data_IF_428857804266
#
_entry.id   IF_428857804266
#
_cell.length_a   1.000
_cell.length_b   1.000
_cell.length_c   1.000
_cell.angle_alpha   90.00
_cell.angle_beta   90.00
_cell.angle_gamma   90.00
#
_symmetry.space_group_name_H-M   'P 1'
#
loop_
_entity.id
_entity.type
_entity.pdbx_description
1 polymer ?
#
# COMPACT_ATOMS: atom_id res chain seq x y z
N UNK A 1 -23.87 0.40 19.55
CA UNK A 1 -22.58 0.23 19.38
C UNK A 1 -22.39 -0.15 17.85
N UNK A 2 -21.64 0.87 16.88
CA UNK A 2 -21.94 1.02 15.59
C UNK A 2 -19.95 -0.18 15.26
N UNK A 3 -20.23 -1.35 15.66
CA UNK A 3 -18.71 -2.06 15.18
C UNK A 3 -18.87 -2.92 14.64
N UNK A 4 -20.04 -3.22 13.54
CA UNK A 4 -19.89 -4.33 12.77
C UNK A 4 -20.38 -3.98 10.96
N UNK A 5 -19.86 -2.84 10.42
CA UNK A 5 -19.50 -2.10 9.43
C UNK A 5 -18.34 -2.16 8.47
N UNK A 6 -17.26 -1.93 9.20
CA UNK A 6 -16.04 -2.20 8.66
C UNK A 6 -15.45 -3.79 8.58
N UNK A 7 -16.26 -4.52 7.93
CA UNK A 7 -15.54 -6.04 8.36
C UNK A 7 -15.39 -6.71 7.00
N UNK A 8 -15.19 -5.55 6.11
CA UNK A 8 -14.53 -5.86 4.41
C UNK A 8 -14.77 -4.34 3.88
N UNK A 9 -13.48 -3.75 4.33
CA UNK A 9 -13.17 -2.36 3.13
C UNK A 9 -13.30 -2.85 1.66
N UNK A 10 -13.75 -2.81 0.99
CA UNK A 10 -13.56 -3.58 -0.52
C UNK A 10 -12.78 -2.70 -1.22
N UNK A 11 -12.71 -1.66 -1.19
CA UNK A 11 -11.85 -0.50 -1.37
C UNK A 11 -10.90 0.32 -0.89
N UNK A 12 -9.57 0.56 -1.02
CA UNK A 12 -8.91 1.60 -0.53
C UNK A 12 -8.41 2.74 -1.47
N UNK A 13 -8.70 3.85 -1.14
CA UNK A 13 -7.87 4.91 -2.03
C UNK A 13 -6.41 4.38 -2.27
N UNK A 14 -5.69 4.74 -3.47
CA UNK A 14 -4.61 4.88 -3.86
C UNK A 14 -3.67 5.45 -2.54
N UNK A 15 -3.99 6.95 -2.33
CA UNK A 15 -3.01 7.56 -1.63
C UNK A 15 -3.28 6.85 -0.22
N UNK A 16 -4.52 6.45 0.36
CA UNK A 16 -4.45 5.68 1.40
C UNK A 16 -3.49 4.43 1.49
N UNK A 17 -3.58 3.78 0.72
CA UNK A 17 -2.56 2.53 -0.04
C UNK A 17 -1.43 2.82 -0.09
N UNK A 18 -0.76 3.96 -0.58
CA UNK A 18 0.54 3.84 -0.56
C UNK A 18 1.06 4.81 0.96
N UNK A 19 0.61 5.39 1.88
CA UNK A 19 0.73 5.71 2.66
C UNK A 19 0.73 4.78 3.81
N UNK A 20 0.07 3.70 3.64
CA UNK A 20 0.22 2.35 4.86
C UNK A 20 1.04 1.38 4.49
N UNK A 21 1.86 1.46 3.13
CA UNK A 21 2.69 0.69 2.16
C UNK A 21 3.61 1.50 2.86
N UNK A 22 3.82 2.80 2.85
CA UNK A 22 5.13 3.73 3.02
C UNK A 22 5.38 4.01 5.03
N UNK A 23 4.26 3.20 5.78
CA UNK A 23 4.22 3.11 6.88
C UNK A 23 3.81 4.14 8.15
N UNK A 24 3.31 5.06 6.90
CA UNK A 24 2.10 6.50 7.54
C UNK A 24 0.94 6.28 8.36
N UNK A 25 0.22 5.00 7.36
CA UNK A 25 -0.92 4.94 7.95
C UNK A 25 -1.29 3.26 8.31
N UNK A 26 -2.16 3.28 9.67
CA UNK A 26 -2.20 1.64 9.77
C UNK A 26 -3.89 0.94 9.35
N UNK A 27 -4.29 1.95 8.48
CA UNK A 27 -5.31 1.48 7.81
C UNK A 27 -6.53 1.23 9.06
N UNK A 28 -5.84 1.64 10.83
CA UNK A 28 -6.88 0.82 11.33
C UNK A 28 -6.98 -0.52 11.68
N UNK A 29 -5.69 -1.01 10.90
CA UNK A 29 -5.38 -2.34 11.76
C UNK A 29 -4.45 -2.13 13.16
N UNK A 30 -5.21 -3.20 14.55
CA UNK A 30 -4.71 -3.03 15.48
C UNK A 30 -3.27 -3.69 15.71
N UNK A 31 -2.94 -4.69 14.43
CA UNK A 31 -1.58 -5.32 14.38
C UNK A 31 -0.99 -5.61 12.84
N UNK A 32 -0.06 -4.53 12.78
CA UNK A 32 0.16 -4.68 11.32
C UNK A 32 1.65 -4.95 11.29
N UNK A 33 2.18 -5.69 9.82
CA UNK A 33 3.18 -6.15 9.87
C UNK A 33 3.68 -5.55 8.60
N UNK A 34 5.26 -5.52 8.25
CA UNK A 34 6.19 -4.68 7.44
C UNK A 34 5.71 -6.25 6.20
N UNK A 35 5.68 -7.55 5.93
CA UNK A 35 4.97 -8.17 5.01
C UNK A 35 3.38 -7.45 4.38
N UNK A 36 2.28 -7.22 5.38
CA UNK A 36 1.50 -6.17 4.64
C UNK A 36 1.57 -4.82 3.81
N UNK A 37 2.84 -4.34 4.45
CA UNK A 37 2.52 -3.11 4.06
C UNK A 37 3.50 -3.28 2.65
N UNK A 38 4.46 -4.35 2.75
CA UNK A 38 4.98 -5.13 1.06
C UNK A 38 4.11 -5.18 0.22
N UNK A 39 2.72 -5.89 0.53
CA UNK A 39 2.14 -6.50 -0.44
C UNK A 39 1.32 -5.51 -0.77
N UNK A 40 0.93 -4.54 0.34
CA UNK A 40 -0.19 -3.63 -0.42
C UNK A 40 1.23 -2.58 -1.76
N UNK A 41 2.15 -2.25 -0.72
CA UNK A 41 3.29 -1.66 -2.06
C UNK A 41 2.95 -1.92 -3.29
N UNK A 42 3.23 -3.27 -3.12
CA UNK A 42 2.72 -4.59 -4.48
C UNK A 42 1.61 -3.73 -5.30
N UNK A 43 0.99 -4.50 -4.69
CA UNK A 43 -0.97 -3.93 -5.59
C UNK A 43 -0.98 -2.44 -5.91
N UNK A 44 -0.37 -1.52 -5.35
CA UNK A 44 -0.28 0.25 -5.49
C UNK A 44 0.86 0.06 -7.09
N UNK A 45 1.33 -0.24 -6.76
CA UNK A 45 2.48 -0.57 -8.06
C UNK A 45 1.66 -1.05 -9.84
N UNK A 46 1.19 -2.26 -8.87
CA UNK A 46 0.66 -3.18 -9.86
C UNK A 46 -0.59 -2.22 -10.99
N UNK A 47 -1.78 -1.65 -9.79
CA UNK A 47 -2.73 -0.39 -10.10
C UNK A 47 -2.22 0.38 -10.52
N UNK A 48 -1.41 1.27 -10.48
CA UNK A 48 -0.53 2.05 -11.48
C UNK A 48 -0.32 1.91 -12.59
N UNK A 49 0.57 0.78 -12.88
CA UNK A 49 0.98 0.14 -14.23
C UNK A 49 0.03 -0.62 -15.10
N UNK A 50 -1.66 -0.82 -14.51
CA UNK A 50 -2.49 -1.33 -14.76
C UNK A 50 -3.24 0.24 -15.44
N UNK A 51 -3.15 1.09 -14.99
CA UNK A 51 -4.22 1.90 -15.04
C UNK A 51 -3.03 3.38 -16.09
N UNK A 52 -2.10 2.43 -16.52
CA UNK A 52 -0.87 3.51 -17.70
C UNK A 52 -0.23 4.56 -17.01
N UNK A 53 0.04 4.26 -15.46
CA UNK A 53 0.57 5.69 -14.93
C UNK A 53 2.09 5.23 -14.57
N UNK A 54 2.70 5.05 -15.67
CA UNK A 54 4.07 4.28 -15.39
C UNK A 54 5.28 5.13 -15.04
N UNK A 55 4.92 6.81 -15.47
CA UNK A 55 5.60 7.81 -14.30
C UNK A 55 5.58 7.31 -12.70
N UNK A 56 4.37 7.76 -12.51
CA UNK A 56 3.82 7.49 -11.06
C UNK A 56 4.55 6.26 -10.41
N UNK A 57 4.17 4.68 -11.21
CA UNK A 57 4.55 3.74 -10.65
C UNK A 57 6.03 3.53 -10.73
N UNK A 58 7.09 4.57 -11.40
CA UNK A 58 7.94 4.29 -11.20
C UNK A 58 8.87 5.04 -9.66
N UNK A 59 8.27 6.31 -9.68
CA UNK A 59 8.45 7.12 -8.75
C UNK A 59 7.80 6.78 -7.09
N UNK A 60 6.24 5.84 -7.35
CA UNK A 60 6.43 4.85 -5.67
C UNK A 60 6.89 4.02 -5.65
N UNK A 61 7.82 3.07 -6.72
CA UNK A 61 8.79 1.80 -6.74
C UNK A 61 9.72 2.52 -6.13
N UNK A 62 10.20 3.18 -6.67
CA UNK A 62 12.10 4.01 -6.05
C UNK A 62 11.58 4.68 -4.53
N UNK A 63 10.70 4.96 -4.01
CA UNK A 63 9.86 5.30 -2.93
C UNK A 63 9.84 3.82 -1.64
N UNK A 64 9.09 3.05 -2.51
CA UNK A 64 8.94 1.52 -1.57
C UNK A 64 10.16 0.89 -1.49
N UNK A 65 11.60 1.37 -2.74
CA UNK A 65 12.03 0.64 -2.84
C UNK A 65 13.75 1.20 -1.51
N UNK A 66 13.04 2.41 -1.66
CA UNK A 66 14.34 3.30 -0.33
C UNK A 66 13.86 2.79 1.09
N UNK A 67 12.43 2.67 1.20
CA UNK A 67 11.71 2.32 2.46
C UNK A 67 11.37 1.07 2.76
N UNK A 68 11.83 0.03 2.13
CA UNK A 68 11.94 -1.29 2.18
C UNK A 68 13.38 -2.26 1.28
N UNK A 69 14.06 -1.65 1.88
CA UNK A 69 15.80 -2.06 0.76
C UNK A 69 15.79 -3.33 0.54
N UNK A 70 14.65 -4.59 1.54
CA UNK A 70 15.52 -5.79 1.98
C UNK A 70 14.39 -6.57 0.88
N UNK A 71 13.04 -5.79 0.71
CA UNK A 71 12.28 -6.33 0.11
C UNK A 71 12.11 -6.83 -1.79
N UNK A 72 12.83 -8.00 -2.25
CA UNK A 72 12.96 -7.79 -3.55
C UNK A 72 11.41 -7.49 -4.52
N UNK A 73 10.89 -7.44 -4.61
CA UNK A 73 9.60 -6.81 -5.22
C UNK A 73 9.49 -5.79 -5.78
N UNK A 74 10.10 -4.70 -5.13
CA UNK A 74 10.57 -3.15 -5.51
C UNK A 74 11.80 -2.94 -5.69
#
# INVERSE_FOLDING_TARGET
MPDQEIRFRLTIPMEEAFAFAMGESDLNYTHVTDEMRQVIGLLVIDTLEYGEQWRVAADARASLAARWPGCFAF
#
